data_IF_270802003876
#
_entry.id   IF_270802003876
#
_cell.length_a   1.000
_cell.length_b   1.000
_cell.length_c   1.000
_cell.angle_alpha   90.00
_cell.angle_beta   90.00
_cell.angle_gamma   90.00
#
_symmetry.space_group_name_H-M   'P 1'
#
loop_
_entity.id
_entity.type
_entity.pdbx_description
1 polymer ?
#
# COMPACT_ATOMS: atom_id res chain seq x y z
N UNK A 1 -5.54 -1.48 5.38
CA UNK A 1 -6.92 -1.32 5.40
C UNK A 1 -7.43 -0.52 6.02
N UNK A 2 -8.29 0.08 5.49
CA UNK A 2 -9.46 1.30 6.49
C UNK A 2 -11.04 0.86 6.38
N UNK A 3 -11.62 0.94 7.25
CA UNK A 3 -12.79 0.18 7.77
C UNK A 3 -13.76 1.64 8.09
N UNK A 4 -14.90 2.37 7.84
CA UNK A 4 -15.94 3.31 7.97
C UNK A 4 -16.81 2.75 7.92
N UNK A 5 -17.65 2.36 9.79
CA UNK A 5 -18.65 1.25 9.61
C UNK A 5 -19.99 2.55 9.60
N UNK A 6 -19.84 3.63 9.57
CA UNK A 6 -21.22 4.50 9.55
C UNK A 6 -21.53 4.55 8.10
N UNK A 7 -20.43 5.31 7.16
CA UNK A 7 -20.74 5.30 5.95
C UNK A 7 -20.13 3.88 5.11
N UNK A 8 -20.69 2.58 5.78
CA UNK A 8 -20.47 1.10 5.43
C UNK A 8 -19.42 1.25 3.92
N UNK A 9 -18.13 1.53 4.11
CA UNK A 9 -17.01 1.43 3.65
C UNK A 9 -16.12 0.53 4.12
N UNK A 10 -14.80 0.01 2.57
CA UNK A 10 -13.86 -0.68 3.13
C UNK A 10 -12.72 0.17 2.11
N UNK A 11 -11.76 0.88 2.56
CA UNK A 11 -10.80 1.45 1.54
C UNK A 11 -9.55 0.18 1.65
N UNK A 12 -8.97 -0.77 0.30
CA UNK A 12 -8.29 -1.60 0.20
C UNK A 12 -7.07 -0.58 -0.48
N UNK A 13 -6.13 -0.37 0.39
CA UNK A 13 -4.60 0.18 0.18
C UNK A 13 -3.86 -0.65 -0.60
N UNK A 14 -3.42 -0.58 -2.00
CA UNK A 14 -2.71 -1.33 -2.88
C UNK A 14 -1.59 -0.66 -2.59
N UNK A 15 -0.62 -1.32 -2.74
CA UNK A 15 0.39 -0.73 -2.52
C UNK A 15 1.10 0.47 -3.86
N UNK A 16 2.14 1.37 -3.86
CA UNK A 16 2.29 2.53 -4.72
C UNK A 16 1.20 2.66 -5.66
N UNK A 17 0.15 2.95 -4.98
CA UNK A 17 -1.24 3.48 -6.23
C UNK A 17 -1.57 5.06 -5.65
N UNK A 18 -0.83 5.69 -4.62
CA UNK A 18 -1.03 7.28 -3.76
C UNK A 18 -2.31 6.81 -3.08
N UNK A 19 -2.18 5.94 -1.96
CA UNK A 19 -3.48 5.07 -0.88
C UNK A 19 -2.95 5.25 0.20
N UNK A 20 -1.71 5.73 0.50
CA UNK A 20 -1.55 6.81 1.45
C UNK A 20 -1.92 8.25 1.71
N UNK A 21 -2.21 9.03 0.43
CA UNK A 21 -2.61 10.16 0.57
C UNK A 21 -4.62 10.16 0.43
N UNK A 22 -4.84 9.12 -0.15
CA UNK A 22 -6.58 8.87 0.08
C UNK A 22 -6.61 8.16 1.32
N UNK A 23 -5.60 7.48 2.07
CA UNK A 23 -5.52 7.16 3.86
C UNK A 23 -5.76 8.72 4.51
N UNK A 24 -5.08 9.72 4.46
CA UNK A 24 -5.20 10.54 4.49
C UNK A 24 -6.06 11.64 4.82
N UNK A 25 -6.98 12.02 3.28
CA UNK A 25 -7.71 12.57 2.96
C UNK A 25 -9.23 11.97 3.70
N UNK A 26 -9.33 10.43 3.84
CA UNK A 26 -10.16 9.82 4.26
C UNK A 26 -10.57 9.87 5.51
N UNK A 27 -9.10 9.75 6.47
CA UNK A 27 -9.53 9.85 7.75
C UNK A 27 -9.77 11.52 8.48
N UNK A 28 -9.53 11.94 7.39
CA UNK A 28 -9.89 13.54 7.84
C UNK A 28 -11.11 14.11 7.81
N UNK A 29 -11.42 13.62 6.24
CA UNK A 29 -13.30 13.51 6.13
C UNK A 29 -14.27 12.70 6.33
N UNK A 30 -13.34 11.18 7.23
CA UNK A 30 -14.74 10.48 7.58
C UNK A 30 -13.95 10.17 9.20
N UNK A 31 -14.22 10.53 10.52
CA UNK A 31 -13.55 10.53 11.37
C UNK A 31 -13.64 9.24 12.22
N UNK A 32 -14.55 8.73 12.12
CA UNK A 32 -14.67 7.15 12.00
C UNK A 32 -14.22 5.97 11.36
N UNK A 33 -13.63 6.93 10.58
CA UNK A 33 -12.56 5.95 9.85
C UNK A 33 -11.62 5.24 10.33
N UNK A 34 -11.35 3.50 10.26
CA UNK A 34 -10.45 2.93 11.50
C UNK A 34 -9.52 2.19 10.81
N UNK A 35 -8.08 1.99 11.43
CA UNK A 35 -7.65 0.82 10.49
C UNK A 35 -8.52 -0.27 11.08
N UNK A 36 -8.31 -1.39 9.78
CA UNK A 36 -9.16 -2.60 10.17
C UNK A 36 -8.00 -4.16 9.76
N UNK A 37 -7.17 -3.65 9.12
CA UNK A 37 -6.58 -4.75 8.31
C UNK A 37 -4.83 -4.17 8.40
N UNK A 38 -3.99 -4.89 8.18
CA UNK A 38 -2.86 -4.49 7.54
C UNK A 38 -2.87 -3.71 6.11
N UNK A 39 -1.84 -2.67 6.28
CA UNK A 39 -1.86 -1.46 5.10
C UNK A 39 -1.99 -1.92 3.61
N UNK A 40 -1.46 -3.26 3.57
CA UNK A 40 -1.66 -3.56 2.11
C UNK A 40 -2.15 -5.22 2.08
N UNK A 41 -3.26 -5.23 3.43
CA UNK A 41 -3.53 -6.97 2.98
C UNK A 41 -4.63 -7.01 1.78
N UNK A 42 -4.81 -8.24 1.46
CA UNK A 42 -5.55 -8.41 0.57
C UNK A 42 -6.94 -8.54 1.10
N UNK A 43 -7.91 -7.85 -0.05
CA UNK A 43 -9.67 -7.56 0.18
C UNK A 43 -10.29 -8.88 0.92
N UNK A 44 -10.33 -10.14 0.38
CA UNK A 44 -10.22 -11.43 0.73
C UNK A 44 -10.31 -11.46 2.14
N UNK A 45 -8.85 -11.21 2.65
CA UNK A 45 -9.09 -11.20 3.90
C UNK A 45 -10.13 -10.56 5.20
N UNK A 46 -10.48 -9.70 4.59
CA UNK A 46 -11.59 -9.17 5.20
C UNK A 46 -12.81 -9.80 5.12
N UNK A 47 -13.25 -10.89 4.63
CA UNK A 47 -14.20 -11.08 4.00
C UNK A 47 -14.54 -12.50 5.62
N UNK A 48 -13.75 -12.77 5.44
CA UNK A 48 -14.01 -13.65 7.14
C UNK A 48 -14.34 -12.45 8.49
N UNK A 49 -13.55 -11.50 8.43
CA UNK A 49 -13.50 -10.98 9.66
C UNK A 49 -14.92 -9.45 9.47
N UNK A 50 -15.90 -9.76 8.35
CA UNK A 50 -17.05 -9.01 7.95
C UNK A 50 -18.19 -10.16 8.27
N UNK A 51 -17.91 -11.40 7.24
CA UNK A 51 -18.77 -12.47 7.83
C UNK A 51 -20.22 -11.68 6.94
N UNK A 52 -21.21 -12.20 7.77
CA UNK A 52 -22.72 -11.80 6.69
C UNK A 52 -23.01 -9.90 6.69
N UNK A 53 -21.86 -9.19 7.17
CA UNK A 53 -21.75 -7.84 6.95
C UNK A 53 -21.11 -7.59 5.74
N UNK A 54 -20.07 -8.20 5.09
CA UNK A 54 -19.36 -8.20 3.65
C UNK A 54 -20.06 -7.94 2.77
N UNK A 55 -21.17 -7.92 2.48
CA UNK A 55 -21.86 -7.90 1.32
C UNK A 55 -22.04 -6.32 1.41
N UNK A 56 -22.69 -5.65 2.21
CA UNK A 56 -23.02 -4.53 2.88
C UNK A 56 -22.20 -2.97 2.59
N UNK A 57 -20.66 -3.27 2.86
CA UNK A 57 -20.40 -2.44 2.66
C UNK A 57 -19.53 -2.46 0.90
N UNK A 58 -19.43 -1.06 0.71
CA UNK A 58 -18.45 -0.10 -0.89
C UNK A 58 -17.13 -0.75 -0.47
N UNK A 59 -16.28 -1.39 -1.24
CA UNK A 59 -15.01 -1.27 -1.21
C UNK A 59 -14.29 -0.94 -2.39
N UNK A 60 -13.60 0.39 -1.74
CA UNK A 60 -12.89 1.27 -2.94
C UNK A 60 -11.23 0.37 -2.61
N UNK A 61 -10.50 1.08 -3.78
CA UNK A 61 -9.34 0.40 -4.19
C UNK A 61 -8.53 1.83 -5.30
N UNK A 62 -8.32 2.03 -5.18
CA UNK A 62 -6.99 3.11 -6.36
C UNK A 62 -5.72 2.09 -6.87
N UNK A 63 -6.12 1.99 -8.68
CA UNK A 63 -5.32 1.38 -9.14
C UNK A 63 -4.12 2.11 -9.72
N UNK A 64 -2.95 2.17 -10.64
CA UNK A 64 -2.40 2.81 -11.26
C UNK A 64 -1.97 2.35 -12.75
N UNK A 65 -1.32 2.97 -13.38
CA UNK A 65 -0.83 1.90 -14.94
C UNK A 65 0.31 0.87 -14.59
N UNK A 66 0.03 -0.14 -14.50
CA UNK A 66 1.30 -1.22 -14.18
C UNK A 66 2.78 -1.04 -14.40
N UNK A 67 3.10 -0.55 -15.75
CA UNK A 67 4.76 0.09 -15.75
C UNK A 67 4.93 1.16 -14.64
N UNK A 68 3.95 2.22 -14.76
CA UNK A 68 4.59 3.52 -13.75
C UNK A 68 4.12 2.89 -12.20
N UNK A 69 3.62 2.28 -11.87
CA UNK A 69 3.44 1.24 -10.53
C UNK A 69 5.06 0.74 -10.15
N UNK A 70 5.61 -0.23 -11.52
CA UNK A 70 6.53 -0.96 -11.26
C UNK A 70 7.99 -0.03 -10.88
N UNK A 71 8.10 1.12 -12.09
CA UNK A 71 8.68 2.10 -12.04
C UNK A 71 8.78 2.96 -10.33
N UNK A 72 7.52 2.89 -9.76
CA UNK A 72 7.40 3.50 -8.57
C UNK A 72 8.43 2.80 -7.53
N UNK A 73 8.16 1.47 -7.46
CA UNK A 73 8.98 0.15 -7.02
C UNK A 73 10.63 0.61 -6.90
N UNK A 74 10.61 0.42 -7.92
CA UNK A 74 12.16 0.40 -8.46
C UNK A 74 12.69 1.92 -7.77
N UNK A 75 12.26 2.44 -8.43
CA UNK A 75 12.51 4.33 -7.58
C UNK A 75 12.46 4.02 -5.98
N UNK A 76 11.93 3.73 -5.67
CA UNK A 76 12.13 3.54 -3.87
C UNK A 76 12.81 2.70 -3.86
N UNK A 77 12.62 1.53 -3.97
CA UNK A 77 14.08 0.40 -3.36
C UNK A 77 15.20 0.52 -3.86
N UNK A 78 15.90 1.63 -4.88
CA UNK A 78 17.00 2.31 -5.46
C UNK A 78 17.57 3.59 -4.49
N UNK A 79 16.44 4.69 -4.35
CA UNK A 79 16.85 5.65 -3.25
C UNK A 79 16.50 5.46 -2.16
N UNK A 80 16.00 3.75 -1.35
CA UNK A 80 16.49 3.15 0.18
C UNK A 80 18.19 2.94 0.09
N UNK A 81 18.15 2.14 -1.23
CA UNK A 81 19.96 1.39 -0.96
C UNK A 81 20.64 2.49 -1.33
N UNK A 82 20.66 4.13 -1.76
CA UNK A 82 21.18 5.12 -1.70
C UNK A 82 21.24 5.99 -0.45
N UNK A 83 20.37 5.93 0.51
CA UNK A 83 20.43 6.93 2.21
C UNK A 83 19.34 7.74 1.48
N UNK A 84 18.81 7.86 0.16
CA UNK A 84 18.20 8.89 -0.23
C UNK A 84 16.93 9.24 0.23
N UNK A 85 16.13 7.96 0.84
CA UNK A 85 14.71 8.25 1.09
C UNK A 85 14.40 9.42 2.64
N UNK A 86 13.27 9.93 2.42
CA UNK A 86 13.16 10.90 3.53
C UNK A 86 12.87 9.88 4.84
N UNK A 87 13.03 10.36 5.83
CA UNK A 87 12.99 9.75 7.48
C UNK A 87 11.61 9.81 7.48
N UNK A 88 10.77 10.10 7.39
CA UNK A 88 9.61 9.23 7.59
C UNK A 88 8.80 8.30 6.90
N UNK A 89 9.64 8.32 5.57
CA UNK A 89 9.24 6.77 4.89
C UNK A 89 10.26 5.89 5.44
N UNK A 90 11.19 5.77 6.36
CA UNK A 90 12.57 4.96 6.96
C UNK A 90 11.45 4.43 8.60
N UNK A 91 10.52 5.84 8.70
CA UNK A 91 9.70 4.98 9.68
C UNK A 91 8.46 4.00 9.27
N UNK A 92 8.00 4.70 8.34
CA UNK A 92 6.74 3.54 7.57
C UNK A 92 7.55 2.18 7.06
N UNK A 93 8.52 2.16 6.84
CA UNK A 93 9.03 0.88 6.32
C UNK A 93 9.26 -0.46 7.10
N UNK A 94 9.66 -0.10 8.56
CA UNK A 94 9.45 -0.72 9.07
C UNK A 94 10.98 -1.42 9.23
N UNK A 95 11.85 -1.86 10.45
CA UNK A 95 13.08 -2.68 10.30
C UNK A 95 12.97 -4.14 9.83
N UNK A 96 13.71 -3.98 8.87
CA UNK A 96 14.35 -5.62 7.93
C UNK A 96 13.39 -5.72 7.00
N UNK A 97 13.63 -4.91 5.50
CA UNK A 97 12.95 -4.85 4.50
C UNK A 97 13.57 -5.34 3.39
N UNK A 98 14.38 -6.38 3.64
CA UNK A 98 15.00 -7.15 2.89
C UNK A 98 14.46 -8.20 2.62
N UNK A 99 12.80 -8.17 1.61
CA UNK A 99 12.29 -9.32 0.83
C UNK A 99 12.93 -9.68 -0.55
N UNK A 100 12.57 -10.68 -1.15
CA UNK A 100 12.82 -11.42 -2.20
C UNK A 100 12.56 -9.92 -3.56
N UNK A 101 12.27 -9.44 -3.70
CA UNK A 101 11.74 -8.32 -4.45
C UNK A 101 12.77 -7.37 -4.19
N UNK A 102 13.16 -6.84 -3.14
CA UNK A 102 14.23 -5.72 -2.83
C UNK A 102 15.65 -6.90 -3.27
N UNK A 103 15.66 -7.85 -2.67
CA UNK A 103 17.14 -8.65 -3.20
C UNK A 103 17.31 -8.77 -4.55
N UNK A 104 15.88 -9.31 -5.09
CA UNK A 104 16.19 -9.13 -6.57
C UNK A 104 17.15 -7.94 -7.30
N UNK A 105 15.85 -6.93 -7.05
CA UNK A 105 16.30 -5.29 -7.77
C UNK A 105 17.73 -4.82 -7.07
N UNK A 106 18.59 -5.37 -6.26
CA UNK A 106 19.83 -5.09 -5.70
C UNK A 106 20.86 -5.94 -6.53
N UNK A 107 20.28 -7.32 -6.48
CA UNK A 107 21.33 -7.89 -6.86
C UNK A 107 21.19 -8.18 -8.87
N UNK A 108 20.37 -8.11 -9.41
CA UNK A 108 20.09 -8.07 -10.72
C UNK A 108 19.65 -6.71 -11.83
N UNK A 109 19.26 -5.61 -11.28
CA UNK A 109 19.09 -4.46 -11.74
C UNK A 109 20.14 -3.06 -11.38
N UNK A 110 20.88 -2.76 -12.83
CA UNK A 110 21.63 -1.56 -13.18
C UNK A 110 20.83 -0.35 -13.21
N UNK A 111 19.70 -0.47 -14.01
CA UNK A 111 18.49 0.04 -14.89
C UNK A 111 17.28 -0.75 -14.05
N UNK A 112 16.31 0.35 -14.83
CA UNK A 112 14.77 -0.10 -14.03
C UNK A 112 14.56 -0.81 -15.82
N UNK A 113 15.31 -0.92 -16.80
CA UNK A 113 14.95 -2.23 -17.60
C UNK A 113 15.53 -3.43 -17.28
N UNK A 114 16.25 -3.36 -16.52
CA UNK A 114 16.78 -4.95 -16.09
C UNK A 114 16.01 -5.89 -15.02
N UNK A 115 14.57 -4.21 -14.33
CA UNK A 115 14.15 -5.18 -13.72
C UNK A 115 12.77 -5.22 -14.63
N UNK A 116 11.92 -5.16 -15.52
CA UNK A 116 11.13 -5.74 -16.08
C UNK A 116 10.83 -6.74 -17.24
#
# INVERSE_FOLDING_TARGET
MLINRTQKFLFIHIQRTGGSSIRKVLTEAFPDTKYFLGSHDHALWAKPHLDSEWPNYYKIAFVRNPWERMFSWYTMITQTQQGKIANWYKEVLGGNSKNKLWEYVFNNSRNFEDFY
#
